data_IF_057585828067
#
_entry.id   IF_057585828067
#
_cell.length_a   1.000
_cell.length_b   1.000
_cell.length_c   1.000
_cell.angle_alpha   90.00
_cell.angle_beta   90.00
_cell.angle_gamma   90.00
#
_symmetry.space_group_name_H-M   'P 1'
#
loop_
_entity.id
_entity.type
_entity.pdbx_description
1 polymer ?
#
# COMPACT_ATOMS: atom_id res chain seq x y z
N UNK A 1 21.85 18.36 22.68
CA UNK A 1 20.45 18.11 23.48
C UNK A 1 19.68 16.73 23.06
N UNK A 2 19.98 15.91 23.22
CA UNK A 2 19.17 14.54 22.57
C UNK A 2 18.02 14.33 22.94
N UNK A 3 17.08 14.79 21.84
CA UNK A 3 15.65 14.91 21.77
C UNK A 3 14.67 13.39 22.84
N UNK A 4 14.99 13.12 23.55
CA UNK A 4 13.78 12.31 24.19
C UNK A 4 12.17 11.89 23.46
N UNK A 5 12.83 11.45 22.35
CA UNK A 5 11.64 10.86 22.03
C UNK A 5 10.95 9.67 21.98
N UNK A 6 9.66 9.61 22.84
CA UNK A 6 8.68 8.68 23.54
C UNK A 6 8.48 7.38 22.68
N UNK A 7 8.81 6.50 22.76
CA UNK A 7 8.69 5.16 21.97
C UNK A 7 6.83 4.99 20.85
N UNK A 8 6.28 5.57 21.47
CA UNK A 8 4.95 5.59 20.63
C UNK A 8 5.21 7.18 19.73
N UNK A 9 5.87 7.62 20.02
CA UNK A 9 5.95 8.89 18.92
C UNK A 9 6.78 8.18 17.10
N UNK A 10 7.81 7.00 17.72
CA UNK A 10 7.91 6.66 16.80
C UNK A 10 7.25 5.77 15.94
N UNK A 11 6.44 4.86 16.88
CA UNK A 11 5.40 4.09 16.28
C UNK A 11 4.42 4.64 15.42
N UNK A 12 3.99 5.76 15.82
CA UNK A 12 3.02 6.44 15.63
C UNK A 12 3.61 6.88 13.49
N UNK A 13 5.05 7.52 13.96
CA UNK A 13 5.82 7.94 12.62
C UNK A 13 5.80 6.49 11.75
N UNK A 14 6.22 5.83 12.10
CA UNK A 14 6.25 4.34 11.18
C UNK A 14 4.82 3.79 10.81
N UNK A 15 3.85 4.40 11.34
CA UNK A 15 2.32 3.80 10.87
C UNK A 15 2.17 4.66 9.61
N UNK A 16 2.38 6.15 10.49
CA UNK A 16 2.01 6.74 9.11
C UNK A 16 3.05 6.65 8.01
N UNK A 17 4.20 6.21 8.10
CA UNK A 17 5.28 6.01 6.67
C UNK A 17 4.59 4.98 6.09
N UNK A 18 4.05 3.81 6.81
CA UNK A 18 3.39 2.83 6.00
C UNK A 18 2.20 3.39 5.51
N UNK A 19 0.95 4.05 5.84
CA UNK A 19 -0.07 4.43 5.24
C UNK A 19 0.67 5.30 4.02
N UNK A 20 1.40 6.21 4.41
CA UNK A 20 1.60 6.91 3.19
C UNK A 20 2.15 5.90 1.83
N UNK A 21 3.01 5.09 2.46
CA UNK A 21 3.81 4.06 1.27
C UNK A 21 2.33 3.18 0.64
N UNK A 22 1.54 3.18 1.26
CA UNK A 22 0.14 2.25 1.00
C UNK A 22 -0.68 3.38 0.05
N UNK A 23 -0.70 4.97 0.36
CA UNK A 23 -1.53 5.48 -0.54
C UNK A 23 -0.45 5.52 -1.79
N UNK A 24 1.10 5.97 -1.55
CA UNK A 24 1.54 6.29 -3.32
C UNK A 24 1.45 5.20 -3.63
N UNK A 25 1.86 3.66 -3.36
CA UNK A 25 1.35 2.21 -4.36
C UNK A 25 -0.03 3.08 -5.18
N UNK A 26 -1.13 3.20 -4.39
CA UNK A 26 -2.70 3.06 -4.97
C UNK A 26 -2.71 3.91 -6.01
N UNK A 27 -1.64 5.06 -5.64
CA UNK A 27 -1.56 6.74 -6.68
C UNK A 27 -1.02 6.03 -7.78
N UNK A 28 -0.04 5.47 -7.56
CA UNK A 28 1.00 4.69 -8.72
C UNK A 28 0.12 3.41 -9.75
N UNK A 29 -0.88 3.42 -9.06
CA UNK A 29 -1.63 1.62 -9.76
C UNK A 29 -2.37 3.15 -10.54
N UNK A 30 -3.59 4.02 -10.25
CA UNK A 30 -4.32 4.48 -10.53
C UNK A 30 -3.90 5.50 -11.76
N UNK A 31 -2.38 5.92 -11.60
CA UNK A 31 -1.77 6.93 -12.84
C UNK A 31 -1.15 5.65 -13.84
N UNK A 32 -1.36 4.42 -13.66
CA UNK A 32 -1.19 3.53 -14.66
C UNK A 32 -2.13 2.99 -15.33
N UNK A 33 -3.53 2.90 -14.74
CA UNK A 33 -4.90 2.52 -15.05
C UNK A 33 -4.93 3.93 -16.23
N UNK A 34 -5.11 5.37 -15.24
CA UNK A 34 -5.31 6.43 -16.50
C UNK A 34 -4.82 6.13 -17.80
N UNK A 35 -3.39 5.84 -17.93
CA UNK A 35 -2.54 5.43 -19.41
C UNK A 35 -3.59 4.75 -20.51
N UNK A 36 -4.69 3.89 -19.89
CA UNK A 36 -5.30 2.94 -20.90
C UNK A 36 -6.48 3.93 -21.31
N UNK A 37 -7.29 4.98 -21.05
CA UNK A 37 -7.89 5.85 -21.27
C UNK A 37 -7.96 7.12 -21.91
N UNK A 38 -8.81 7.79 -22.86
CA UNK A 38 -8.98 8.81 -23.35
C UNK A 38 -9.02 9.72 -22.47
N UNK A 39 -9.55 11.28 -22.65
CA UNK A 39 -10.01 12.26 -22.72
C UNK A 39 -11.30 12.00 -22.18
N UNK A 40 -12.24 11.53 -22.71
CA UNK A 40 -13.42 10.89 -22.70
C UNK A 40 -13.95 9.63 -21.53
N UNK A 41 -12.61 9.04 -21.10
CA UNK A 41 -13.18 7.80 -20.38
C UNK A 41 -12.85 7.03 -20.73
N UNK A 42 -13.00 6.82 -22.47
CA UNK A 42 -13.24 5.54 -22.89
C UNK A 42 -12.02 4.57 -23.34
N UNK A 43 -11.48 3.28 -23.08
CA UNK A 43 -10.54 2.70 -23.05
C UNK A 43 -9.72 3.14 -24.56
N UNK A 44 -8.26 2.87 -24.59
CA UNK A 44 -7.98 3.28 -25.86
C UNK A 44 -8.04 1.62 -26.33
N UNK A 45 -8.07 1.57 -27.50
CA UNK A 45 -8.11 0.30 -28.27
C UNK A 45 -6.86 0.16 -29.25
N UNK A 46 -6.67 -1.35 -29.42
CA UNK A 46 -5.73 -1.55 -30.77
C UNK A 46 -6.51 -2.04 -31.90
N UNK A 47 -6.71 -1.80 -33.04
CA UNK A 47 -7.54 -2.20 -34.30
C UNK A 47 -6.86 -3.52 -34.69
N UNK A 48 -7.35 -4.68 -35.15
CA UNK A 48 -7.29 -6.07 -35.42
C UNK A 48 -7.41 -6.63 -36.23
N UNK A 49 -7.51 -6.58 -37.85
CA UNK A 49 -8.14 -7.05 -38.63
C UNK A 49 -7.82 -8.99 -38.47
N UNK A 50 -8.77 -9.40 -38.69
CA UNK A 50 -8.81 -11.09 -38.48
C UNK A 50 -10.15 -10.99 -39.55
N UNK A 51 -9.58 -12.64 -40.73
CA UNK A 51 -10.21 -12.81 -41.51
C UNK A 51 -11.36 -13.74 -40.89
N UNK A 52 -12.38 -13.68 -41.70
CA UNK A 52 -13.67 -14.41 -41.02
C UNK A 52 -14.57 -14.35 -42.51
N UNK A 53 -15.06 -15.74 -42.58
CA UNK A 53 -15.47 -16.66 -43.93
C UNK A 53 -16.73 -15.71 -43.44
N UNK A 54 -17.24 -15.01 -44.62
CA UNK A 54 -18.75 -15.06 -44.34
C UNK A 54 -19.79 -15.82 -44.75
N UNK A 55 -21.05 -16.21 -43.53
CA UNK A 55 -21.50 -17.29 -43.95
C UNK A 55 -22.36 -17.40 -44.74
N UNK A 56 -22.88 -16.29 -45.64
CA UNK A 56 -24.00 -16.08 -46.28
C UNK A 56 -23.52 -16.41 -48.15
N UNK A 57 -22.00 -15.83 -47.92
CA UNK A 57 -21.49 -15.83 -49.53
C UNK A 57 -20.40 -16.64 -49.96
N UNK A 58 -19.85 -17.29 -48.25
CA UNK A 58 -18.31 -18.11 -48.28
C UNK A 58 -17.38 -17.44 -48.44
N UNK A 59 -17.01 -16.48 -48.81
CA UNK A 59 -16.14 -15.48 -49.28
C UNK A 59 -15.17 -15.05 -47.89
N UNK A 60 -14.01 -14.91 -48.21
CA UNK A 60 -12.90 -13.82 -46.98
C UNK A 60 -12.95 -12.82 -46.92
N UNK A 61 -13.96 -12.14 -45.90
CA UNK A 61 -14.05 -10.85 -45.27
C UNK A 61 -12.55 -10.77 -44.01
N UNK A 62 -12.38 -9.54 -44.27
CA UNK A 62 -11.77 -9.05 -42.98
C UNK A 62 -12.59 -8.14 -42.45
N UNK A 63 -12.48 -8.54 -40.92
CA UNK A 63 -13.50 -7.49 -40.18
C UNK A 63 -12.26 -6.89 -39.18
N UNK A 64 -12.56 -5.90 -39.35
CA UNK A 64 -11.82 -4.94 -38.02
C UNK A 64 -12.28 -5.04 -36.79
N UNK A 65 -11.70 -5.10 -35.48
CA UNK A 65 -12.03 -5.42 -34.36
C UNK A 65 -11.29 -4.56 -33.42
N UNK A 66 -11.83 -3.94 -32.31
CA UNK A 66 -11.09 -2.66 -31.60
C UNK A 66 -11.15 -3.80 -30.41
N UNK A 67 -9.58 -4.32 -30.07
CA UNK A 67 -9.31 -4.41 -28.20
C UNK A 67 -8.61 -3.33 -27.55
N UNK A 68 -9.36 -3.36 -26.53
CA UNK A 68 -9.09 -2.27 -25.21
C UNK A 68 -7.36 -2.96 -25.16
N UNK A 69 -6.32 -1.93 -25.03
CA UNK A 69 -5.57 -1.95 -24.50
C UNK A 69 -5.15 -2.51 -22.92
N UNK A 70 -5.99 -2.06 -21.96
CA UNK A 70 -5.90 -2.55 -20.68
C UNK A 70 -6.44 -3.75 -20.86
N UNK A 71 -7.10 -4.44 -21.46
CA UNK A 71 -7.14 -6.16 -21.89
C UNK A 71 -6.08 -6.68 -21.75
N UNK A 72 -5.06 -6.30 -22.77
CA UNK A 72 -3.49 -6.71 -22.98
C UNK A 72 -2.47 -6.62 -21.94
N UNK A 73 -2.86 -6.08 -20.90
CA UNK A 73 -1.57 -5.53 -20.35
C UNK A 73 -2.04 -6.27 -18.96
N UNK A 74 -0.91 -7.13 -17.97
CA UNK A 74 -0.97 -7.75 -17.18
C UNK A 74 -0.96 -6.53 -15.93
N UNK A 75 -1.99 -6.71 -15.24
CA UNK A 75 -2.15 -5.31 -13.75
C UNK A 75 -1.22 -6.30 -12.73
N UNK A 76 -0.25 -5.91 -12.83
CA UNK A 76 0.63 -6.33 -11.69
C UNK A 76 0.60 -5.21 -10.43
N UNK A 77 -0.30 -5.10 -10.14
CA UNK A 77 -0.23 -4.57 -8.44
C UNK A 77 0.67 -4.44 -7.57
N UNK A 78 1.39 -3.58 -7.14
CA UNK A 78 3.17 -3.88 -6.41
C UNK A 78 1.98 -3.52 -4.38
N UNK A 79 1.85 -5.30 -3.70
CA UNK A 79 1.25 -5.07 -3.14
C UNK A 79 2.25 -5.15 -1.40
N UNK A 80 2.22 -4.36 -0.30
CA UNK A 80 3.13 -4.41 0.24
C UNK A 80 2.65 -5.38 1.53
N UNK A 81 3.29 -5.97 1.00
CA UNK A 81 2.51 -7.77 2.13
C UNK A 81 3.01 -7.76 3.64
N UNK A 82 4.26 -7.78 3.59
CA UNK A 82 4.94 -7.92 4.88
C UNK A 82 6.20 -6.85 5.36
N UNK A 83 5.91 -6.12 6.52
CA UNK A 83 7.60 -5.01 6.29
C UNK A 83 7.87 -5.53 8.02
N UNK A 84 8.71 -6.14 8.29
CA UNK A 84 9.88 -6.59 9.21
C UNK A 84 10.52 -5.74 9.46
N UNK A 85 10.48 -5.31 10.96
CA UNK A 85 11.37 -4.11 11.59
C UNK A 85 12.22 -5.22 12.75
N UNK A 86 13.53 -4.83 12.23
CA UNK A 86 14.16 -5.33 13.96
C UNK A 86 15.55 -4.20 14.02
N UNK A 87 15.38 -3.90 15.43
CA UNK A 87 16.08 -2.85 16.26
C UNK A 87 16.59 -2.99 17.58
N UNK A 88 17.94 -2.31 18.11
CA UNK A 88 18.24 -2.72 19.62
C UNK A 88 18.14 -0.72 20.03
N UNK A 89 17.14 -1.41 21.41
CA UNK A 89 16.66 -0.40 21.92
C UNK A 89 17.74 -0.09 23.49
N UNK A 90 18.08 0.85 23.61
CA UNK A 90 18.51 1.04 25.13
C UNK A 90 17.43 1.53 25.84
N UNK A 91 16.93 1.12 26.89
CA UNK A 91 15.78 0.90 27.81
C UNK A 91 16.37 2.34 29.00
N UNK A 92 15.95 3.93 28.92
CA UNK A 92 16.66 4.29 29.75
C UNK A 92 15.56 4.33 30.64
N UNK A 93 15.39 4.31 32.18
CA UNK A 93 14.57 4.09 33.55
C UNK A 93 13.55 4.35 33.43
N UNK A 94 12.39 3.83 33.69
CA UNK A 94 10.82 3.99 33.90
C UNK A 94 11.05 5.48 35.20
N UNK A 95 10.39 5.75 34.80
CA UNK A 95 9.61 6.90 35.46
C UNK A 95 8.73 6.76 36.21
N UNK A 96 9.13 6.43 37.77
CA UNK A 96 8.00 6.33 38.71
C UNK A 96 6.65 7.16 38.77
N UNK A 97 6.38 7.38 37.70
CA UNK A 97 4.67 8.65 38.13
C UNK A 97 4.72 9.47 39.03
N UNK A 98 5.75 10.81 38.57
CA UNK A 98 4.98 11.76 39.49
C UNK A 98 4.91 13.10 38.99
N UNK A 99 4.76 13.27 37.52
CA UNK A 99 4.27 13.32 36.32
C UNK A 99 2.68 12.57 35.46
N UNK A 100 2.11 13.67 35.02
CA UNK A 100 0.75 13.01 34.13
C UNK A 100 0.72 11.92 32.85
N UNK A 101 2.11 11.75 32.43
CA UNK A 101 2.61 11.35 31.46
C UNK A 101 3.27 10.16 31.49
N UNK A 102 2.62 8.72 32.02
CA UNK A 102 3.53 7.35 31.84
C UNK A 102 3.64 6.99 30.70
N UNK A 103 4.71 7.55 29.94
CA UNK A 103 5.32 6.33 28.75
C UNK A 103 6.94 6.14 28.79
N UNK A 104 6.77 5.07 28.12
CA UNK A 104 8.01 4.03 27.88
C UNK A 104 9.21 5.23 27.20
N UNK A 105 10.12 5.46 27.94
CA UNK A 105 11.13 6.00 27.26
C UNK A 105 12.38 5.10 26.41
N UNK A 106 12.38 5.67 25.30
CA UNK A 106 13.41 4.50 24.61
C UNK A 106 14.71 5.72 23.95
N UNK A 107 15.88 5.48 24.31
CA UNK A 107 16.65 5.96 23.57
C UNK A 107 17.21 5.29 22.38
N UNK A 108 16.89 5.78 20.81
CA UNK A 108 17.10 5.14 20.27
C UNK A 108 18.35 5.40 19.25
N UNK A 109 19.46 6.60 19.91
CA UNK A 109 20.46 6.89 19.24
C UNK A 109 21.57 7.03 20.25
N UNK A 110 22.57 6.02 20.84
CA UNK A 110 23.38 6.18 21.72
C UNK A 110 24.60 6.04 20.93
N UNK A 111 25.33 6.11 20.07
CA UNK A 111 26.72 5.85 19.37
C UNK A 111 28.03 5.75 20.79
N UNK A 112 27.53 5.86 21.54
CA UNK A 112 28.86 5.87 22.53
C UNK A 112 29.07 4.69 23.34
N UNK A 113 30.36 3.75 22.97
CA UNK A 113 30.86 2.67 23.40
C UNK A 113 31.15 2.85 25.41
N UNK A 114 30.39 1.81 25.83
CA UNK A 114 30.57 1.28 27.24
C UNK A 114 30.02 1.20 28.31
N UNK A 115 28.33 0.99 27.87
CA UNK A 115 27.28 0.28 28.47
C UNK A 115 26.75 -1.34 27.60
N UNK A 116 26.86 -2.51 28.57
CA UNK A 116 26.61 -3.20 27.72
C UNK A 116 25.52 -3.93 28.26
N UNK A 117 24.68 -3.04 29.18
CA UNK A 117 23.63 -3.35 29.96
C UNK A 117 22.20 -3.36 29.59
N UNK A 118 21.68 -2.18 29.17
CA UNK A 118 20.26 -2.42 28.97
C UNK A 118 19.70 -2.30 27.62
N UNK A 119 20.38 -3.09 26.04
CA UNK A 119 19.49 -3.13 24.71
C UNK A 119 18.26 -4.61 24.97
N UNK A 120 17.26 -3.83 24.56
CA UNK A 120 16.22 -4.77 24.12
C UNK A 120 16.27 -4.92 22.79
N UNK A 121 16.07 -5.84 22.00
CA UNK A 121 15.91 -6.84 20.63
C UNK A 121 14.31 -6.30 20.40
N UNK A 122 13.97 -5.60 19.65
CA UNK A 122 12.75 -5.33 18.94
C UNK A 122 12.33 -6.07 17.78
N UNK A 123 11.68 -6.80 17.52
CA UNK A 123 11.13 -7.38 16.20
C UNK A 123 9.57 -6.74 16.05
N UNK A 124 9.11 -5.62 15.15
CA UNK A 124 8.00 -5.84 14.18
C UNK A 124 7.41 -6.57 13.34
N UNK A 125 6.30 -6.84 13.35
CA UNK A 125 5.59 -7.61 12.16
C UNK A 125 4.65 -6.46 11.54
N UNK A 126 4.43 -6.10 10.38
CA UNK A 126 3.03 -5.51 9.95
C UNK A 126 2.97 -6.37 8.90
N UNK A 127 1.49 -6.61 9.09
CA UNK A 127 0.96 -7.65 7.98
C UNK A 127 -0.27 -6.72 7.15
N UNK A 128 -0.28 -6.62 6.04
CA UNK A 128 -1.37 -6.13 5.32
C UNK A 128 -2.54 -6.76 4.94
N UNK A 129 -3.76 -6.90 6.18
CA UNK A 129 -4.18 -7.60 5.97
C UNK A 129 -5.80 -6.96 5.06
N UNK A 130 -6.73 -7.79 4.49
CA UNK A 130 -7.86 -7.07 4.23
C UNK A 130 -8.54 -6.12 4.82
N UNK A 131 -9.36 -5.15 4.41
CA UNK A 131 -10.06 -4.21 5.44
C UNK A 131 -11.27 -5.25 6.37
N UNK A 132 -11.27 -5.25 7.59
CA UNK A 132 -12.19 -5.96 8.49
C UNK A 132 -13.59 -6.03 7.55
N UNK A 133 -14.30 -7.14 7.81
CA UNK A 133 -15.25 -7.98 7.23
C UNK A 133 -16.43 -6.79 7.11
N UNK A 134 -16.42 -5.99 8.72
CA UNK A 134 -17.04 -5.18 8.48
C UNK A 134 -17.65 -3.91 7.67
N UNK A 135 -16.18 -3.67 7.92
CA UNK A 135 -16.05 -2.11 6.32
C UNK A 135 -16.20 -2.53 5.41
N UNK A 136 -16.14 -3.80 4.80
CA UNK A 136 -16.55 -4.83 3.28
C UNK A 136 -17.79 -4.47 3.45
N UNK A 137 -18.50 -4.99 4.37
CA UNK A 137 -20.30 -4.59 4.17
C UNK A 137 -20.94 -3.48 3.69
N UNK A 138 -20.07 -2.76 4.78
CA UNK A 138 -20.21 -1.07 4.24
C UNK A 138 -20.07 -0.47 3.24
N UNK A 139 -18.83 -1.15 2.30
CA UNK A 139 -18.66 -0.29 1.46
C UNK A 139 -19.67 -0.92 0.22
N UNK A 140 -20.11 -2.09 0.72
CA UNK A 140 -20.69 -3.26 -0.73
C UNK A 140 -22.50 -2.75 -0.84
N UNK A 141 -22.86 -2.21 0.75
CA UNK A 141 -23.81 -1.27 0.74
C UNK A 141 -23.95 0.33 0.13
N UNK A 142 -22.82 1.00 0.39
CA UNK A 142 -22.67 2.22 -0.78
C UNK A 142 -22.07 1.81 -2.11
N UNK A 143 -21.73 0.54 -2.43
CA UNK A 143 -21.74 0.89 -3.95
C UNK A 143 -23.34 0.42 -4.17
N UNK A 144 -24.29 -0.09 -3.60
CA UNK A 144 -25.46 -0.58 -3.99
C UNK A 144 -26.50 0.36 -3.70
N UNK A 145 -26.58 1.68 -3.60
CA UNK A 145 -26.80 2.92 -3.38
C UNK A 145 -26.47 4.40 -3.98
N UNK A 146 -25.25 4.42 -5.41
CA UNK A 146 -24.54 4.53 -5.99
C UNK A 146 -25.35 4.35 -7.39
N UNK A 147 -26.10 5.00 -8.13
CA UNK A 147 -27.03 4.80 -9.19
C UNK A 147 -26.21 4.31 -10.69
#
# INVERSE_FOLDING_TARGET
MAKKQYFENLLGAMQESILKAHSMIENQHLNVMKRYFDESQKPLTFDIQYPRINPDTGELEYVLVQVPKIALVPMNSLKLKEMKLKFKVKLSSWDDGKSNDSGLLANILSSNKTDTDNFVDVELLFESNDPPEAVMKINDQMVKILP
#
